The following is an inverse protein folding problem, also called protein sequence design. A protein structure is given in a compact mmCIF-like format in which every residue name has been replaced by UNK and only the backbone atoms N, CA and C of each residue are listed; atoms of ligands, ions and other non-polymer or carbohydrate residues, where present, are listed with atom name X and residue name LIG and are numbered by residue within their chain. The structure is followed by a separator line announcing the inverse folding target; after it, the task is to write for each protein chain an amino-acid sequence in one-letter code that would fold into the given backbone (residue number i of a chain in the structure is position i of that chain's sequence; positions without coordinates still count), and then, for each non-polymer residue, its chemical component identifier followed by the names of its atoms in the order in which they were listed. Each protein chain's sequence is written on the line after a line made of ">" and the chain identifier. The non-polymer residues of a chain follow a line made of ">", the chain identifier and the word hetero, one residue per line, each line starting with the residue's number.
data_IF_172706026346
#
_entry.id   IF_172706026346
#
_cell.length_a   1.000
_cell.length_b   1.000
_cell.length_c   1.000
_cell.angle_alpha   90.00
_cell.angle_beta   90.00
_cell.angle_gamma   90.00
#
_symmetry.space_group_name_H-M   'P 1'
#
loop_
_entity.id
_entity.type
_entity.pdbx_description
1 polymer ?
#
# COMPACT_ATOMS: atom_id res chain seq x y z
N UNK A 1 -23.40 11.04 -34.11
CA UNK A 1 -24.14 11.12 -32.92
C UNK A 1 -24.23 10.18 -31.89
N UNK A 2 -22.99 10.10 -31.01
CA UNK A 2 -22.88 8.96 -30.32
C UNK A 2 -23.01 9.55 -28.90
N UNK A 3 -24.40 9.02 -28.25
CA UNK A 3 -24.74 8.62 -26.98
C UNK A 3 -23.52 8.29 -25.84
N UNK A 4 -22.87 9.26 -25.16
CA UNK A 4 -22.26 8.62 -23.60
C UNK A 4 -23.71 8.02 -23.07
N UNK A 5 -23.81 7.00 -22.76
CA UNK A 5 -24.69 6.13 -21.69
C UNK A 5 -23.52 6.52 -20.02
N UNK A 6 -24.55 7.81 -20.15
CA UNK A 6 -24.74 7.23 -18.53
C UNK A 6 -25.01 6.31 -17.66
N UNK A 7 -24.00 5.58 -16.60
CA UNK A 7 -24.69 4.20 -16.55
C UNK A 7 -25.32 5.00 -15.06
N UNK A 8 -26.56 4.60 -14.83
CA UNK A 8 -27.69 5.13 -13.87
C UNK A 8 -26.84 3.80 -12.72
N UNK A 9 -26.42 3.79 -11.40
CA UNK A 9 -25.25 3.09 -10.51
C UNK A 9 -26.38 2.70 -9.52
N UNK A 10 -27.52 1.33 -10.09
CA UNK A 10 -28.41 0.79 -9.14
C UNK A 10 -27.44 -0.50 -8.24
N UNK A 11 -28.43 -0.90 -7.41
CA UNK A 11 -28.06 -2.28 -6.41
C UNK A 11 -27.05 -3.05 -6.83
N UNK A 12 -26.74 -3.70 -7.91
CA UNK A 12 -26.03 -4.37 -8.50
C UNK A 12 -24.36 -4.36 -8.11
N UNK A 13 -23.97 -2.64 -8.13
CA UNK A 13 -23.00 -2.18 -7.63
C UNK A 13 -22.09 -2.90 -6.80
N UNK A 14 -23.03 -3.01 -5.22
CA UNK A 14 -23.05 -3.22 -4.31
C UNK A 14 -22.81 -4.94 -4.25
N UNK A 15 -23.24 -5.25 -5.29
CA UNK A 15 -23.62 -6.43 -5.27
C UNK A 15 -22.21 -7.63 -5.92
N UNK A 16 -21.63 -6.36 -6.80
CA UNK A 16 -20.80 -6.77 -7.33
C UNK A 16 -19.06 -6.78 -5.96
N UNK A 17 -19.30 -5.34 -5.64
CA UNK A 17 -18.35 -4.77 -4.37
C UNK A 17 -18.08 -6.09 -3.44
N UNK A 18 -19.51 -6.84 -3.13
CA UNK A 18 -19.51 -7.54 -1.71
C UNK A 18 -19.26 -9.03 -2.57
N UNK A 19 -19.66 -8.99 -3.60
CA UNK A 19 -18.80 -10.47 -4.42
C UNK A 19 -17.36 -10.71 -4.13
N UNK A 20 -17.04 -9.99 -4.86
CA UNK A 20 -15.45 -9.23 -5.27
C UNK A 20 -14.65 -9.33 -3.23
N UNK A 21 -15.45 -8.63 -2.62
CA UNK A 21 -14.80 -8.87 -1.00
C UNK A 21 -14.62 -10.36 -0.66
N UNK A 22 -16.20 -10.89 -0.55
CA UNK A 22 -16.34 -11.98 -0.20
C UNK A 22 -15.42 -13.41 -0.67
N UNK A 23 -15.05 -13.20 -1.98
CA UNK A 23 -13.89 -13.86 -2.94
C UNK A 23 -12.63 -13.96 -2.11
N UNK A 24 -12.10 -12.42 -2.10
CA UNK A 24 -10.97 -12.62 -1.64
C UNK A 24 -10.60 -12.93 0.14
N UNK A 25 -11.38 -12.60 0.74
CA UNK A 25 -11.80 -12.94 1.99
C UNK A 25 -11.46 -14.39 2.30
N UNK A 26 -12.17 -14.86 1.64
CA UNK A 26 -12.42 -16.34 1.67
C UNK A 26 -11.27 -17.18 1.26
N UNK A 27 -10.68 -16.33 0.21
CA UNK A 27 -9.47 -17.14 0.04
C UNK A 27 -8.19 -16.54 0.53
N UNK A 28 -7.99 -15.89 1.38
CA UNK A 28 -7.06 -15.53 2.54
C UNK A 28 -7.23 -16.36 4.24
N UNK A 29 -8.60 -16.42 3.79
CA UNK A 29 -8.99 -17.52 5.46
C UNK A 29 -8.53 -19.04 5.25
N UNK A 30 -8.24 -19.03 3.88
CA UNK A 30 -8.16 -20.45 3.18
C UNK A 30 -6.78 -20.93 3.05
N UNK A 31 -6.02 -19.58 2.60
CA UNK A 31 -4.74 -19.96 2.11
C UNK A 31 -4.02 -19.55 3.03
N UNK A 32 -3.79 -18.53 4.80
CA UNK A 32 -3.19 -18.09 5.60
C UNK A 32 -3.88 -18.31 6.51
N UNK A 33 -3.06 -18.19 7.59
CA UNK A 33 -3.21 -18.15 9.35
C UNK A 33 -2.97 -16.53 9.89
N UNK A 34 -4.48 -16.06 9.47
CA UNK A 34 -4.27 -14.17 9.65
C UNK A 34 -5.93 -14.33 10.92
N UNK A 35 -5.26 -13.22 11.59
CA UNK A 35 -6.57 -12.69 12.17
C UNK A 35 -8.32 -12.52 11.62
N UNK A 36 -8.56 -13.07 10.63
CA UNK A 36 -9.75 -12.94 9.64
C UNK A 36 -10.04 -14.38 9.78
N UNK A 37 -9.65 -15.04 10.51
CA UNK A 37 -10.08 -16.79 11.02
C UNK A 37 -11.42 -16.52 11.97
N UNK A 38 -12.38 -17.13 11.11
CA UNK A 38 -13.68 -16.93 12.04
C UNK A 38 -14.16 -15.59 12.07
N UNK A 39 -13.83 -14.62 11.34
CA UNK A 39 -14.35 -13.30 11.42
C UNK A 39 -15.37 -13.35 9.94
N UNK A 40 -16.13 -12.52 9.98
CA UNK A 40 -17.46 -11.80 8.89
C UNK A 40 -17.01 -10.59 8.46
N UNK A 41 -17.43 -10.35 7.34
CA UNK A 41 -17.35 -8.91 6.60
C UNK A 41 -18.58 -8.23 6.83
N UNK A 42 -18.11 -7.10 7.67
CA UNK A 42 -19.21 -5.79 7.87
C UNK A 42 -19.43 -4.84 6.41
N UNK A 43 -20.47 -4.85 5.41
CA UNK A 43 -20.10 -3.48 5.01
C UNK A 43 -20.48 -2.28 6.10
N UNK A 44 -19.63 -1.44 5.73
CA UNK A 44 -19.67 -0.20 6.50
C UNK A 44 -19.85 1.16 5.76
N UNK A 45 -19.55 1.58 4.88
CA UNK A 45 -19.84 2.79 3.86
C UNK A 45 -19.38 2.66 2.39
N UNK A 46 -20.13 3.04 1.85
CA UNK A 46 -19.32 3.86 0.36
C UNK A 46 -18.03 5.12 0.66
N UNK A 47 -17.31 4.96 -0.17
CA UNK A 47 -15.80 5.66 -0.26
C UNK A 47 -16.07 6.47 -1.78
N UNK A 48 -16.19 8.06 -1.26
CA UNK A 48 -16.32 9.06 -2.35
C UNK A 48 -15.10 9.65 -2.79
N UNK A 49 -14.97 10.38 -3.99
CA UNK A 49 -13.77 10.98 -4.22
C UNK A 49 -14.03 12.60 -3.92
N UNK A 50 -13.03 13.31 -4.02
CA UNK A 50 -13.55 15.03 -3.31
C UNK A 50 -14.69 15.59 -4.54
N UNK A 51 -14.73 14.78 -5.49
CA UNK A 51 -16.29 15.58 -6.74
C UNK A 51 -17.63 14.77 -6.33
N UNK A 52 -17.46 13.99 -5.11
CA UNK A 52 -18.76 13.19 -4.66
C UNK A 52 -19.27 12.10 -5.48
N UNK A 53 -18.19 11.52 -6.61
CA UNK A 53 -18.23 10.46 -7.13
C UNK A 53 -17.85 9.35 -6.01
N UNK A 54 -19.08 8.06 -6.02
CA UNK A 54 -18.70 6.88 -5.76
C UNK A 54 -17.27 6.06 -6.08
N UNK A 55 -16.23 5.99 -5.18
CA UNK A 55 -15.11 4.78 -6.08
C UNK A 55 -14.82 3.68 -5.72
N UNK A 56 -15.82 3.76 -3.90
CA UNK A 56 -15.38 2.49 -3.33
C UNK A 56 -15.98 2.02 -2.15
N UNK A 57 -15.86 0.70 -1.75
CA UNK A 57 -16.31 0.36 -0.90
C UNK A 57 -16.07 -0.54 0.36
N UNK A 58 -15.94 0.20 1.39
CA UNK A 58 -15.21 -0.03 2.92
C UNK A 58 -16.05 -1.22 3.66
N UNK A 59 -15.48 -2.65 3.52
CA UNK A 59 -15.82 -3.26 4.70
C UNK A 59 -15.22 -3.63 5.46
N UNK A 60 -15.60 -3.55 6.81
CA UNK A 60 -14.69 -4.16 8.27
C UNK A 60 -14.79 -5.72 8.63
N UNK A 61 -13.42 -6.61 8.25
CA UNK A 61 -13.56 -7.71 9.48
C UNK A 61 -13.70 -7.83 10.87
N UNK A 62 -14.36 -8.24 11.02
CA UNK A 62 -14.64 -8.72 12.51
C UNK A 62 -14.85 -9.81 13.15
N UNK A 63 -14.54 -9.95 14.20
CA UNK A 63 -14.74 -11.49 15.35
C UNK A 63 -15.85 -11.11 16.11
N UNK A 64 -16.80 -11.06 16.82
CA UNK A 64 -17.42 -10.53 18.06
C UNK A 64 -16.93 -9.11 17.62
N UNK A 65 -16.92 -8.52 19.04
CA UNK A 65 -17.02 -6.79 18.88
C UNK A 65 -15.02 -6.35 18.64
N UNK A 66 -14.14 -7.44 18.31
CA UNK A 66 -13.15 -7.30 17.80
C UNK A 66 -12.56 -7.16 16.28
N UNK A 67 -12.18 -5.85 15.60
CA UNK A 67 -12.05 -5.43 14.81
C UNK A 67 -10.37 -6.28 14.16
N UNK A 68 -10.89 -7.20 13.42
CA UNK A 68 -9.87 -7.49 12.50
C UNK A 68 -9.15 -7.61 11.25
N UNK A 69 -9.39 -5.85 10.99
CA UNK A 69 -8.57 -5.52 9.27
C UNK A 69 -9.93 -5.40 8.94
N UNK A 70 -9.50 -4.33 7.46
CA UNK A 70 -10.47 -4.11 6.02
C UNK A 70 -10.27 -4.56 4.93
N UNK A 71 -10.95 -4.07 4.23
CA UNK A 71 -11.05 -4.47 2.54
C UNK A 71 -11.99 -2.88 2.09
N UNK A 72 -10.47 -2.39 1.59
CA UNK A 72 -11.79 -1.65 0.35
C UNK A 72 -11.70 -2.14 -1.10
N UNK A 73 -13.02 -2.04 -1.73
CA UNK A 73 -13.27 -2.93 -2.67
C UNK A 73 -13.55 -1.58 -4.04
N UNK A 74 -13.11 -1.47 -5.06
CA UNK A 74 -12.98 -0.07 -6.10
C UNK A 74 -13.28 -1.20 -7.35
N UNK A 75 -13.16 0.09 -8.71
CA UNK A 75 -13.34 -0.84 -9.92
C UNK A 75 -12.28 -0.58 -10.31
N UNK A 76 -11.40 -1.81 -11.14
CA UNK A 76 -10.34 -2.07 -11.98
C UNK A 76 -10.26 -2.63 -13.16
N UNK A 77 -10.15 -1.67 -14.43
CA UNK A 77 -9.98 -2.29 -15.73
C UNK A 77 -11.78 -2.69 -15.74
N UNK A 78 -12.83 -1.89 -15.40
CA UNK A 78 -14.23 -2.35 -15.34
C UNK A 78 -14.95 -3.30 -14.32
N UNK A 79 -13.59 -4.16 -13.36
CA UNK A 79 -14.60 -5.17 -12.52
C UNK A 79 -14.10 -4.91 -11.28
N UNK A 80 -14.80 -5.04 -9.61
CA UNK A 80 -14.50 -4.86 -8.97
C UNK A 80 -13.43 -5.29 -8.07
N UNK A 81 -12.48 -5.07 -7.68
CA UNK A 81 -11.36 -5.84 -7.21
C UNK A 81 -10.99 -5.47 -5.58
N UNK A 82 -9.93 -5.88 -4.66
CA UNK A 82 -9.58 -5.12 -4.03
C UNK A 82 -8.68 -3.84 -4.24
N UNK A 83 -8.68 -2.42 -3.69
CA UNK A 83 -7.40 -1.91 -3.87
C UNK A 83 -6.85 -2.06 -2.39
N UNK A 84 -7.23 -2.18 -1.26
CA UNK A 84 -6.40 -2.14 -0.17
C UNK A 84 -6.72 -2.82 0.91
N UNK A 85 -6.26 -3.79 1.57
CA UNK A 85 -6.91 -4.37 3.14
C UNK A 85 -5.70 -4.41 4.28
N UNK A 86 -6.42 -4.35 5.20
CA UNK A 86 -5.44 -4.82 6.34
C UNK A 86 -5.55 -6.11 7.01
N UNK A 87 -4.91 -7.00 7.88
CA UNK A 87 -5.01 -7.83 8.15
C UNK A 87 -5.31 -7.88 9.72
N UNK A 88 -5.31 -7.10 10.37
CA UNK A 88 -5.38 -6.33 11.45
C UNK A 88 -6.11 -5.03 11.75
N UNK A 89 -6.96 -4.74 12.93
CA UNK A 89 -7.33 -3.51 13.16
C UNK A 89 -8.48 -2.89 12.73
N UNK A 90 -8.86 -1.27 13.17
CA UNK A 90 -9.49 -0.31 12.36
C UNK A 90 -9.99 -0.62 10.94
N UNK A 91 -10.59 0.53 10.06
CA UNK A 91 -10.34 1.21 9.09
C UNK A 91 -9.77 2.50 9.49
N UNK A 92 -9.16 3.07 8.70
CA UNK A 92 -9.04 4.48 8.70
C UNK A 92 -9.78 5.58 8.59
N UNK A 93 -11.42 5.19 8.62
CA UNK A 93 -12.39 6.42 8.84
C UNK A 93 -13.31 5.97 10.15
N UNK A 94 -12.78 5.14 11.17
CA UNK A 94 -13.16 4.49 12.11
C UNK A 94 -13.98 5.40 13.21
N UNK A 95 -13.14 7.11 13.01
CA UNK A 95 -13.49 8.34 13.78
C UNK A 95 -13.70 9.43 12.81
N UNK A 96 -14.39 9.51 11.59
CA UNK A 96 -15.02 10.17 10.74
C UNK A 96 -15.99 9.83 10.18
N UNK A 97 -16.94 10.96 9.77
CA UNK A 97 -18.61 10.76 9.78
C UNK A 97 -18.52 10.24 8.32
N UNK A 98 -19.50 9.26 8.24
CA UNK A 98 -19.89 8.39 6.13
C UNK A 98 -19.89 9.35 5.34
N UNK A 99 -20.17 10.32 5.92
CA UNK A 99 -20.80 11.85 5.02
C UNK A 99 -19.15 12.56 4.54
N UNK A 100 -18.69 12.53 5.63
CA UNK A 100 -17.44 13.34 5.66
C UNK A 100 -16.03 12.67 4.99
N UNK A 101 -16.19 10.98 4.62
CA UNK A 101 -15.02 10.05 3.87
C UNK A 101 -14.90 10.11 2.76
N UNK A 102 -13.45 10.79 2.31
CA UNK A 102 -12.82 11.08 1.02
C UNK A 102 -11.38 9.97 1.18
N UNK A 103 -12.18 9.23 -0.42
CA UNK A 103 -10.89 8.26 -0.48
C UNK A 103 -10.67 8.31 -2.15
N UNK A 104 -8.88 8.40 -1.93
CA UNK A 104 -8.35 8.95 -3.09
C UNK A 104 -7.61 8.01 -3.51
N UNK A 105 -7.35 7.02 -3.20
CA UNK A 105 -6.51 5.44 -3.75
C UNK A 105 -6.19 4.91 -2.21
N UNK A 106 -5.03 3.86 -2.87
CA UNK A 106 -4.71 3.44 -1.31
C UNK A 106 -3.96 4.34 -0.74
N UNK A 107 -3.59 4.14 0.60
CA UNK A 107 -3.17 4.73 1.69
C UNK A 107 -3.62 6.41 1.83
N UNK A 108 -4.74 6.97 0.91
CA UNK A 108 -5.36 7.76 0.47
C UNK A 108 -6.80 8.07 1.54
N UNK A 109 -6.43 8.36 2.73
CA UNK A 109 -7.65 8.31 3.58
C UNK A 109 -7.83 9.81 3.85
N UNK A 110 -9.23 10.64 3.46
CA UNK A 110 -9.37 12.09 3.92
C UNK A 110 -10.88 11.82 4.53
N UNK A 111 -11.07 13.35 5.45
CA UNK A 111 -11.97 13.60 5.66
C UNK A 111 -12.52 15.39 5.33
N UNK A 112 -13.70 15.58 5.20
CA UNK A 112 -14.38 16.54 4.14
C UNK A 112 -14.15 17.82 5.61
N UNK A 113 -13.44 18.97 5.37
CA UNK A 113 -13.88 20.00 6.59
C UNK A 113 -15.00 21.11 5.97
N UNK A 114 -16.59 20.83 6.49
CA UNK A 114 -17.79 21.10 6.30
C UNK A 114 -17.49 23.19 6.27
N UNK A 115 -17.83 23.12 5.07
CA UNK A 115 -17.43 24.87 4.57
C UNK A 115 -16.59 25.11 3.81
N UNK A 116 -15.17 24.31 3.42
CA UNK A 116 -14.06 24.97 2.47
C UNK A 116 -14.29 23.97 1.00
N UNK A 117 -13.16 24.20 0.33
CA UNK A 117 -12.75 23.46 -0.80
C UNK A 117 -11.40 22.69 -0.18
N UNK A 118 -11.65 21.95 1.03
CA UNK A 118 -10.51 21.55 1.45
C UNK A 118 -11.00 19.87 2.17
N UNK A 119 -9.76 19.28 1.97
CA UNK A 119 -9.95 17.93 3.19
C UNK A 119 -8.67 17.67 3.99
N UNK A 120 -8.86 17.16 4.60
CA UNK A 120 -7.84 16.41 5.74
C UNK A 120 -7.58 15.29 5.43
N UNK A 121 -5.99 15.60 5.56
CA UNK A 121 -5.34 13.67 5.43
C UNK A 121 -5.87 13.19 6.70
N UNK A 122 -6.20 12.41 7.34
CA UNK A 122 -6.88 11.44 8.41
C UNK A 122 -5.93 11.30 9.00
N UNK A 123 -4.65 11.02 8.19
CA UNK A 123 -3.32 9.98 8.45
C UNK A 123 -2.42 11.35 9.51
N UNK A 124 -2.01 12.14 8.24
CA UNK A 124 -1.26 13.10 8.49
C UNK A 124 -1.70 14.39 9.15
N UNK A 125 -3.27 14.43 9.27
CA UNK A 125 -3.43 15.77 9.80
C UNK A 125 -3.70 16.88 9.09
N UNK A 126 -2.69 16.79 7.65
CA UNK A 126 -2.72 18.01 7.01
C UNK A 126 -3.67 18.18 6.09
N UNK A 127 -4.08 19.85 5.74
CA UNK A 127 -4.98 20.37 5.26
C UNK A 127 -4.59 20.16 3.53
N UNK A 128 -5.00 19.61 2.89
CA UNK A 128 -5.14 20.16 1.13
C UNK A 128 -6.28 20.74 0.67
N UNK A 129 -5.98 21.83 -0.04
CA UNK A 129 -6.87 22.18 -1.06
C UNK A 129 -7.05 21.73 -2.52
N UNK A 130 -8.49 20.96 -2.45
CA UNK A 130 -9.03 20.94 -3.61
C UNK A 130 -8.37 21.05 -5.09
N UNK A 131 -7.59 20.78 -5.34
CA UNK A 131 -7.31 21.32 -6.96
C UNK A 131 -8.53 20.86 -7.68
N UNK A 132 -9.22 21.53 -8.52
CA UNK A 132 -10.67 21.16 -9.75
C UNK A 132 -9.05 20.42 -10.51
N UNK A 133 -8.66 19.15 -10.57
CA UNK A 133 -8.44 17.95 -11.64
C UNK A 133 -9.37 17.53 -11.89
N UNK A 134 -9.72 17.76 -13.88
CA UNK A 134 -10.22 16.60 -14.40
C UNK A 134 -10.10 15.72 -13.78
N UNK A 135 -11.84 14.80 -13.54
CA UNK A 135 -12.28 13.15 -13.50
C UNK A 135 -11.04 12.50 -13.36
N UNK A 136 -10.49 11.79 -12.50
CA UNK A 136 -9.31 11.06 -12.10
C UNK A 136 -10.30 9.74 -11.64
N UNK A 137 -11.23 9.65 -12.73
CA UNK A 137 -11.25 8.01 -12.44
C UNK A 137 -10.39 7.11 -12.46
N UNK A 138 -10.10 6.17 -11.51
CA UNK A 138 -8.89 5.41 -11.61
C UNK A 138 -9.04 4.23 -12.09
N UNK A 139 -8.96 4.86 -13.80
CA UNK A 139 -8.90 4.12 -15.10
C UNK A 139 -7.62 3.15 -14.66
N UNK A 140 -7.44 2.43 -13.69
CA UNK A 140 -6.94 0.80 -14.46
C UNK A 140 -7.57 -0.18 -15.20
N UNK A 141 -6.49 0.15 -16.15
CA UNK A 141 -7.05 -0.55 -17.84
C UNK A 141 -7.89 -1.72 -17.54
N UNK A 142 -8.45 -1.99 -18.75
CA UNK A 142 -9.87 -3.25 -19.37
C UNK A 142 -9.52 -4.48 -18.53
N UNK A 143 -9.86 -5.29 -18.03
CA UNK A 143 -10.34 -6.71 -18.10
C UNK A 143 -11.88 -6.89 -18.15
N UNK A 144 -11.98 -7.42 -19.38
CA UNK A 144 -13.50 -8.21 -19.69
C UNK A 144 -13.93 -9.41 -18.82
N UNK A 145 -15.27 -9.06 -19.05
CA UNK A 145 -16.15 -10.18 -18.18
C UNK A 145 -16.56 -11.51 -18.50
N UNK A 146 -16.53 -12.90 -17.91
CA UNK A 146 -17.44 -13.25 -17.20
C UNK A 146 -17.37 -14.59 -16.19
N UNK A 147 -17.98 -14.88 -15.19
CA UNK A 147 -18.40 -15.63 -14.19
C UNK A 147 -17.80 -17.30 -14.27
N UNK A 148 -18.36 -17.10 -12.73
CA UNK A 148 -18.22 -18.77 -11.88
C UNK A 148 -17.11 -18.73 -11.15
N UNK A 149 -17.54 -19.32 -9.55
CA UNK A 149 -16.75 -19.51 -8.90
C UNK A 149 -16.04 -20.92 -8.96
N UNK A 150 -14.80 -21.20 -8.97
CA UNK A 150 -14.23 -22.01 -9.35
C UNK A 150 -12.54 -22.22 -8.29
N UNK A 151 -12.11 -23.12 -7.48
CA UNK A 151 -11.57 -23.86 -6.75
C UNK A 151 -10.08 -22.74 -7.25
N UNK A 152 -9.44 -21.96 -6.34
CA UNK A 152 -7.86 -21.20 -7.08
C UNK A 152 -6.93 -21.89 -6.64
N UNK A 153 -6.12 -22.62 -7.12
CA UNK A 153 -4.89 -23.45 -6.73
C UNK A 153 -4.04 -22.65 -6.83
N UNK A 154 -3.85 -21.33 -7.13
CA UNK A 154 -2.34 -20.70 -6.86
C UNK A 154 -2.53 -18.98 -6.18
N UNK A 155 -2.48 -19.45 -4.68
CA UNK A 155 -2.43 -18.42 -3.63
C UNK A 155 -1.00 -18.88 -3.83
N UNK A 156 0.09 -17.29 -3.92
CA UNK A 156 0.82 -17.04 -3.00
C UNK A 156 1.37 -16.12 -2.63
N UNK A 157 2.08 -16.33 -1.20
CA UNK A 157 2.16 -15.29 -0.36
C UNK A 157 3.57 -15.30 0.43
N UNK A 158 4.36 -14.33 1.07
CA UNK A 158 5.46 -14.46 1.58
C UNK A 158 5.55 -12.89 2.59
N UNK A 159 5.65 -12.76 3.49
CA UNK A 159 6.24 -11.59 4.30
C UNK A 159 6.79 -11.57 5.49
N UNK A 160 8.14 -10.85 5.31
CA UNK A 160 9.23 -10.53 6.09
C UNK A 160 8.62 -10.54 7.78
N UNK A 161 9.49 -11.42 8.88
CA UNK A 161 9.22 -11.19 10.26
C UNK A 161 10.29 -10.11 10.51
N UNK A 162 9.65 -8.86 11.43
CA UNK A 162 10.96 -7.97 12.01
C UNK A 162 11.56 -6.94 10.97
N UNK A 163 10.68 -6.82 10.29
CA UNK A 163 10.30 -5.12 9.53
C UNK A 163 9.92 -4.65 10.45
N UNK A 164 10.48 -3.69 11.30
CA UNK A 164 9.71 -2.55 11.93
C UNK A 164 9.06 -1.46 10.89
N UNK A 165 8.03 -1.20 11.26
CA UNK A 165 6.86 -0.06 11.08
C UNK A 165 7.12 1.46 12.04
N UNK A 166 8.24 2.16 11.98
CA UNK A 166 8.52 3.53 12.44
C UNK A 166 7.61 4.22 12.03
N UNK A 167 7.26 5.64 12.49
CA UNK A 167 6.43 6.61 12.29
C UNK A 167 7.15 7.81 11.76
N UNK A 168 6.27 8.81 11.04
CA UNK A 168 7.09 9.90 10.26
C UNK A 168 8.35 10.59 11.30
N UNK A 169 9.07 10.52 11.64
CA UNK A 169 10.05 11.41 11.88
C UNK A 169 10.55 11.84 11.64
N UNK A 170 11.08 11.59 10.49
CA UNK A 170 12.19 12.48 9.50
C UNK A 170 11.70 12.47 8.35
N UNK A 171 10.35 12.22 7.92
CA UNK A 171 9.85 11.83 6.61
C UNK A 171 9.82 10.73 6.00
N UNK A 172 8.84 10.49 4.89
CA UNK A 172 8.91 8.79 4.32
C UNK A 172 10.13 8.31 3.89
N UNK A 173 10.99 9.19 3.35
CA UNK A 173 12.55 8.38 2.20
C UNK A 173 12.91 8.14 4.00
N UNK A 174 13.56 8.90 4.47
CA UNK A 174 14.00 8.81 5.26
C UNK A 174 13.54 7.90 6.51
N UNK A 175 12.58 7.30 6.77
CA UNK A 175 12.06 6.70 7.69
C UNK A 175 12.06 5.27 7.22
N UNK A 176 11.62 5.25 5.86
CA UNK A 176 11.30 3.92 5.15
C UNK A 176 13.00 3.07 4.66
N UNK A 177 13.78 4.14 4.84
CA UNK A 177 15.39 3.33 5.09
C UNK A 177 15.78 3.21 6.08
N UNK A 178 15.45 3.84 7.41
CA UNK A 178 15.13 3.35 8.95
C UNK A 178 14.71 1.97 9.24
N UNK A 179 13.30 1.86 8.58
CA UNK A 179 12.92 0.40 8.64
C UNK A 179 13.77 -0.67 8.40
N UNK A 180 14.40 -0.28 6.73
CA UNK A 180 15.24 -1.51 6.17
C UNK A 180 16.49 -1.71 7.20
N UNK A 181 17.18 -0.59 7.64
CA UNK A 181 18.31 -0.65 8.09
C UNK A 181 18.39 -1.23 9.65
N UNK A 182 16.87 -0.80 10.46
CA UNK A 182 16.90 -1.68 11.49
C UNK A 182 16.88 -3.21 11.41
N UNK A 183 16.05 -3.45 10.39
CA UNK A 183 15.57 -4.96 9.84
C UNK A 183 17.20 -5.61 9.76
N UNK A 184 18.32 -5.14 8.83
CA UNK A 184 19.32 -5.30 8.61
C UNK A 184 20.29 -5.51 9.95
N UNK A 185 20.28 -4.44 10.69
CA UNK A 185 21.00 -4.43 12.35
C UNK A 185 20.34 -5.80 13.34
N UNK A 186 19.27 -6.40 12.78
CA UNK A 186 19.19 -7.88 13.78
C UNK A 186 19.21 -9.00 13.09
N UNK A 187 19.75 -8.78 11.29
CA UNK A 187 19.85 -9.71 10.60
C UNK A 187 21.36 -9.99 9.90
N UNK A 188 22.11 -9.92 10.75
CA UNK A 188 23.49 -10.33 10.41
C UNK A 188 24.30 -8.76 10.61
N UNK A 189 23.91 -7.85 10.88
CA UNK A 189 24.56 -6.51 10.41
C UNK A 189 24.35 -5.63 11.62
N UNK A 190 24.99 -5.82 13.15
CA UNK A 190 24.64 -5.40 13.92
C UNK A 190 25.58 -4.31 14.73
N UNK A 191 26.64 -3.83 13.82
CA UNK A 191 27.04 -2.46 13.89
C UNK A 191 26.43 -1.53 12.54
N UNK A 192 25.40 -1.61 12.37
CA UNK A 192 24.29 -0.37 12.02
C UNK A 192 23.64 -0.33 13.08
N UNK A 193 23.46 -0.77 14.14
CA UNK A 193 22.99 -0.66 15.02
C UNK A 193 23.45 -0.72 16.66
N UNK A 194 24.99 -0.19 16.73
CA UNK A 194 26.17 -0.78 17.55
C UNK A 194 25.48 -0.99 19.14
N UNK A 195 24.94 0.38 19.02
CA UNK A 195 24.18 0.18 20.57
C UNK A 195 22.87 -0.11 21.05
N UNK A 196 22.40 -0.73 20.23
CA UNK A 196 21.38 -1.56 20.56
C UNK A 196 20.19 -0.93 21.17
N UNK A 197 20.19 0.37 21.68
CA UNK A 197 19.44 0.95 22.15
C UNK A 197 18.67 1.85 21.79
N UNK A 198 17.17 1.93 21.45
CA UNK A 198 16.58 2.28 20.59
C UNK A 198 16.62 2.69 18.98
N UNK A 199 15.48 3.06 18.05
CA UNK A 199 15.89 3.47 16.84
C UNK A 199 16.46 4.61 16.55
N UNK A 200 16.26 5.62 17.25
CA UNK A 200 16.29 6.94 17.14
C UNK A 200 17.71 7.22 16.44
N UNK A 201 18.80 6.73 17.22
CA UNK A 201 19.82 6.87 16.29
C UNK A 201 20.18 6.67 15.12
N UNK A 202 19.21 5.66 14.36
CA UNK A 202 19.31 5.52 13.38
C UNK A 202 18.53 6.29 12.25
N UNK A 203 17.69 7.00 13.05
CA UNK A 203 16.74 7.51 11.70
C UNK A 203 17.59 9.23 12.18
N UNK A 204 18.21 9.91 13.33
CA UNK A 204 19.24 11.14 13.01
C UNK A 204 20.10 10.79 12.46
N UNK A 205 20.82 9.61 12.27
CA UNK A 205 22.16 9.61 11.40
C UNK A 205 21.58 10.05 10.00
N UNK A 206 20.79 8.51 9.51
CA UNK A 206 20.07 8.66 8.18
C UNK A 206 19.51 10.18 7.91
N UNK A 207 18.72 10.67 8.62
CA UNK A 207 18.14 11.87 8.56
C UNK A 207 19.40 13.05 8.02
N UNK A 208 20.44 12.92 9.14
CA UNK A 208 21.58 13.86 8.46
C UNK A 208 22.34 13.39 7.13
N UNK A 209 22.19 12.37 7.14
CA UNK A 209 22.90 12.43 5.78
C UNK A 209 21.94 12.36 4.53
N UNK A 210 20.64 12.19 4.69
CA UNK A 210 19.68 12.21 3.50
C UNK A 210 18.90 13.47 3.16
N UNK A 211 18.30 13.73 4.38
CA UNK A 211 17.44 14.98 4.60
C UNK A 211 16.22 14.85 3.84
N UNK A 212 15.59 13.56 3.71
CA UNK A 212 14.10 13.30 3.19
C UNK A 212 14.56 13.52 1.52
N UNK A 213 15.89 14.14 1.17
CA UNK A 213 16.11 13.96 -0.33
C UNK A 213 16.25 12.83 -0.94
N UNK A 214 15.66 12.18 -2.30
CA UNK A 214 15.72 10.82 -2.69
C UNK A 214 16.91 11.23 -3.80
N UNK A 215 17.71 12.39 -4.13
CA UNK A 215 18.65 12.89 -4.97
C UNK A 215 19.50 12.21 -4.38
N UNK A 216 20.12 12.42 -3.10
CA UNK A 216 20.84 12.27 -2.01
C UNK A 216 20.61 10.81 -1.34
N UNK A 217 19.68 9.90 -1.20
CA UNK A 217 19.16 9.20 -0.47
C UNK A 217 20.11 7.80 -0.53
N UNK A 218 20.36 7.20 -1.80
CA UNK A 218 21.17 6.28 -1.99
C UNK A 218 22.81 6.50 -1.69
N UNK A 219 23.00 7.47 -1.83
CA UNK A 219 24.82 8.02 -1.68
C UNK A 219 24.72 8.07 0.15
N UNK A 220 23.57 8.70 0.83
CA UNK A 220 23.78 9.31 1.94
C UNK A 220 23.21 7.55 2.97
N UNK A 221 22.45 6.65 2.13
CA UNK A 221 22.66 5.30 2.52
C UNK A 221 23.94 4.37 2.56
N UNK A 222 24.62 4.25 1.35
CA UNK A 222 26.13 4.15 1.35
C UNK A 222 27.04 4.55 2.42
N UNK A 223 27.00 5.56 2.61
CA UNK A 223 27.74 6.29 3.47
C UNK A 223 27.28 6.10 5.17
N UNK A 224 26.13 5.43 5.20
CA UNK A 224 25.26 5.13 6.31
C UNK A 224 25.78 3.78 7.12
N UNK A 225 26.64 3.25 5.72
CA UNK A 225 26.74 1.50 5.69
C UNK A 225 28.20 1.89 5.78
N UNK A 226 28.78 2.02 5.16
CA UNK A 226 30.82 2.30 5.00
C UNK A 226 30.82 2.86 6.59
N UNK A 227 30.44 4.48 6.72
CA UNK A 227 30.82 5.09 8.02
C UNK A 227 30.40 4.63 9.50
N UNK A 228 29.15 4.09 9.76
CA UNK A 228 28.41 3.22 10.77
C UNK A 228 28.68 2.20 10.78
N UNK A 229 27.96 1.19 10.26
CA UNK A 229 28.00 -0.10 9.80
C UNK A 229 29.68 -0.54 9.25
N UNK A 230 30.44 -0.37 9.00
CA UNK A 230 31.89 -0.91 8.39
C UNK A 230 31.29 -1.77 7.27
N UNK A 231 30.03 -1.76 6.58
CA UNK A 231 29.88 -2.39 5.33
C UNK A 231 29.83 -2.17 4.07
N UNK A 232 30.33 -2.80 3.19
CA UNK A 232 29.56 -2.32 1.73
C UNK A 232 28.42 -2.11 1.36
N UNK A 233 27.69 -1.65 0.71
CA UNK A 233 26.34 -1.63 0.47
C UNK A 233 26.29 -1.63 -0.90
N UNK A 234 25.62 -2.37 -1.75
CA UNK A 234 24.75 -2.65 -3.24
C UNK A 234 23.55 -2.27 -2.71
N UNK A 235 23.44 -1.68 -3.83
CA UNK A 235 21.84 -1.21 -3.87
C UNK A 235 21.33 -1.40 -5.63
N UNK A 236 20.46 -2.15 -5.88
CA UNK A 236 20.03 -2.65 -7.31
C UNK A 236 18.99 -1.52 -7.29
N UNK A 237 18.53 -0.73 -8.54
CA UNK A 237 17.87 -0.03 -9.13
C UNK A 237 17.01 -0.57 -10.07
N UNK A 238 15.50 -0.69 -9.68
CA UNK A 238 14.43 -1.23 -11.07
C UNK A 238 13.71 -0.42 -10.73
N UNK A 239 12.95 0.53 -12.19
CA UNK A 239 11.86 1.64 -12.26
C UNK A 239 11.33 1.21 -13.69
N UNK A 240 9.66 1.03 -13.26
CA UNK A 240 9.32 1.55 -14.90
C UNK A 240 9.06 2.69 -15.83
N UNK A 241 9.81 3.31 -15.04
CA UNK A 241 10.20 4.75 -16.09
C UNK A 241 11.36 4.98 -17.06
N UNK A 242 11.20 5.68 -17.57
CA UNK A 242 12.33 6.49 -18.66
C UNK A 242 12.52 5.42 -19.36
N UNK A 243 13.22 5.37 -20.69
CA UNK A 243 13.54 4.82 -21.77
C UNK A 243 14.23 3.43 -21.77
N UNK A 244 14.29 2.71 -20.56
CA UNK A 244 14.94 1.72 -20.42
C UNK A 244 13.97 1.37 -19.11
N UNK A 245 12.64 1.85 -19.04
CA UNK A 245 11.87 1.08 -17.79
C UNK A 245 11.38 0.06 -17.90
N UNK A 246 11.62 -0.94 -17.52
CA UNK A 246 10.42 -2.23 -17.30
C UNK A 246 9.15 -2.39 -17.41
N UNK A 247 8.43 -3.38 -18.05
CA UNK A 247 6.94 -2.92 -17.36
C UNK A 247 6.42 -3.36 -16.33
N UNK A 248 5.73 -2.59 -15.42
CA UNK A 248 4.79 -2.87 -14.14
C UNK A 248 4.84 -4.33 -13.85
N UNK A 249 4.54 -5.16 -14.34
CA UNK A 249 4.55 -6.40 -14.24
C UNK A 249 5.64 -7.18 -13.53
N UNK A 250 7.17 -7.25 -14.67
CA UNK A 250 8.70 -6.85 -14.20
C UNK A 250 8.96 -6.24 -12.93
N UNK A 251 8.37 -5.04 -12.70
CA UNK A 251 8.89 -4.37 -11.74
C UNK A 251 8.28 -5.05 -10.45
N UNK A 252 7.10 -5.75 -10.73
CA UNK A 252 6.89 -6.38 -9.01
C UNK A 252 7.13 -7.89 -9.49
N UNK A 253 7.93 -8.17 -10.66
CA UNK A 253 8.40 -9.62 -10.20
C UNK A 253 9.94 -9.51 -9.65
N UNK A 254 10.72 -8.06 -10.17
CA UNK A 254 11.43 -8.13 -9.24
C UNK A 254 11.48 -7.78 -7.97
N UNK A 255 10.06 -7.16 -7.84
CA UNK A 255 9.99 -6.90 -6.02
C UNK A 255 9.66 -7.91 -5.23
N UNK A 256 9.32 -9.23 -5.40
CA UNK A 256 8.80 -10.72 -5.58
C UNK A 256 9.81 -11.12 -5.01
N UNK A 257 11.07 -11.09 -6.13
CA UNK A 257 12.32 -11.81 -5.83
C UNK A 257 13.11 -11.15 -4.82
N UNK A 258 13.14 -10.03 -3.91
CA UNK A 258 14.00 -9.46 -2.76
C UNK A 258 13.13 -9.93 -1.80
N UNK A 259 11.49 -10.17 -1.80
CA UNK A 259 11.04 -10.29 -0.86
C UNK A 259 11.66 -12.20 -0.62
N UNK A 260 11.29 -12.92 -1.42
CA UNK A 260 11.77 -14.36 -1.98
C UNK A 260 13.39 -14.57 -1.17
N UNK A 261 14.48 -13.51 -1.11
CA UNK A 261 15.61 -13.34 -0.86
C UNK A 261 16.01 -12.87 0.80
N UNK A 262 14.83 -12.55 1.59
CA UNK A 262 14.50 -12.35 3.05
C UNK A 262 14.60 -10.86 2.78
N UNK A 263 14.50 -9.85 1.73
CA UNK A 263 15.08 -8.40 1.67
C UNK A 263 14.31 -7.41 1.86
N UNK A 264 13.79 -6.18 2.69
CA UNK A 264 12.82 -5.75 2.31
C UNK A 264 13.56 -4.47 1.75
N UNK A 265 12.51 -3.56 0.53
CA UNK A 265 12.73 -3.13 -0.39
C UNK A 265 12.02 -1.54 -0.18
N UNK A 266 13.07 -0.73 -0.80
CA UNK A 266 12.16 0.95 -0.84
C UNK A 266 11.82 0.88 -1.96
N UNK A 267 10.51 0.94 -1.52
CA UNK A 267 9.49 1.21 -2.97
C UNK A 267 8.69 2.73 -3.12
N UNK A 268 8.47 2.76 -4.13
CA UNK A 268 8.29 4.36 -4.40
C UNK A 268 6.66 4.34 -5.56
N UNK A 269 6.00 5.03 -4.59
CA UNK A 269 4.63 5.31 -5.46
C UNK A 269 4.94 7.03 -5.83
N UNK A 270 4.28 7.47 -7.19
CA UNK A 270 4.34 8.08 -7.79
C UNK A 270 2.42 8.48 -8.58
N UNK A 271 2.79 10.01 -8.21
CA UNK A 271 1.67 10.77 -9.68
C UNK A 271 0.32 10.19 -8.36
N UNK A 272 0.62 10.08 -7.07
CA UNK A 272 -0.48 9.49 -6.16
C UNK A 272 -1.73 10.87 -5.90
N UNK A 273 -3.12 11.16 -5.87
CA UNK A 273 -3.18 12.07 -6.29
C UNK A 273 -3.24 13.55 -4.88
N UNK A 274 -2.80 12.79 -4.27
CA UNK A 274 -2.92 13.63 -2.73
C UNK A 274 -1.04 13.19 -1.91
N UNK A 275 -0.70 11.98 -2.13
CA UNK A 275 0.42 11.85 -1.42
C UNK A 275 1.45 12.28 -2.39
N UNK A 276 1.41 12.62 -3.65
CA UNK A 276 2.21 13.11 -4.52
C UNK A 276 3.63 11.93 -5.07
N UNK A 277 4.36 11.58 -4.72
CA UNK A 277 5.54 10.86 -4.71
C UNK A 277 5.92 10.52 -3.34
N UNK A 278 5.71 9.08 -2.69
CA UNK A 278 6.03 8.79 -1.35
C UNK A 278 6.88 7.69 -1.25
N UNK A 279 7.44 7.48 -0.52
CA UNK A 279 8.25 6.38 0.02
C UNK A 279 7.87 5.62 1.16
N UNK A 280 7.87 3.72 0.42
CA UNK A 280 7.02 2.71 1.20
C UNK A 280 8.10 1.86 1.56
N UNK A 281 8.33 1.25 2.58
CA UNK A 281 9.05 -0.02 3.09
C UNK A 281 8.15 -1.12 2.10
N UNK A 282 9.16 -2.27 1.56
CA UNK A 282 7.89 -3.25 0.88
C UNK A 282 8.44 -4.41 1.71
N UNK A 283 7.52 -5.40 2.32
CA UNK A 283 7.84 -5.77 3.32
C UNK A 283 7.03 -7.94 3.03
N UNK A 284 6.51 -7.75 1.90
CA UNK A 284 5.48 -8.65 1.70
C UNK A 284 4.85 -8.45 0.11
N UNK A 285 4.45 -10.12 0.05
CA UNK A 285 3.44 -10.12 -1.41
C UNK A 285 2.51 -10.69 -1.04
N UNK A 286 1.46 -10.86 -1.81
CA UNK A 286 0.43 -12.13 -1.90
C UNK A 286 0.39 -11.55 -3.28
N UNK A 287 -0.17 -12.83 -4.11
CA UNK A 287 -0.46 -12.55 -5.70
C UNK A 287 -1.77 -14.01 -5.73
N UNK A 288 -2.84 -13.96 -6.07
CA UNK A 288 -4.21 -14.75 -6.56
C UNK A 288 -4.43 -15.05 -7.53
N UNK A 289 -4.40 -16.13 -8.37
CA UNK A 289 -4.63 -16.02 -9.44
C UNK A 289 -6.26 -16.31 -9.82
N UNK A 290 -6.93 -15.52 -9.90
CA UNK A 290 -8.45 -15.11 -10.47
C UNK A 290 -8.35 -16.21 -12.05
N UNK A 291 -8.87 -17.44 -11.93
CA UNK A 291 -9.11 -18.61 -12.98
C UNK A 291 -10.57 -17.39 -13.75
N UNK A 292 -11.43 -16.81 -13.13
CA UNK A 292 -12.51 -16.28 -14.12
C UNK A 292 -12.05 -15.53 -14.96
N UNK A 293 -11.03 -14.55 -14.56
CA UNK A 293 -10.46 -13.02 -15.42
C UNK A 293 -9.09 -13.66 -15.96
N UNK A 294 -8.59 -14.73 -15.51
CA UNK A 294 -7.06 -15.11 -15.94
C UNK A 294 -5.77 -14.44 -16.16
N UNK A 295 -6.58 -13.58 -14.96
CA UNK A 295 -5.53 -12.88 -14.66
C UNK A 295 -4.82 -12.99 -13.24
N UNK A 296 -3.81 -12.59 -12.81
CA UNK A 296 -3.29 -12.53 -11.29
C UNK A 296 -3.49 -11.19 -10.36
N UNK A 297 -3.83 -11.51 -9.43
CA UNK A 297 -4.10 -10.17 -8.47
C UNK A 297 -2.82 -9.79 -7.81
N UNK A 298 -2.66 -8.85 -7.84
CA UNK A 298 -0.98 -8.56 -7.31
C UNK A 298 -1.36 -7.29 -6.07
N UNK A 299 -0.29 -7.79 -5.25
CA UNK A 299 -0.44 -7.25 -4.16
C UNK A 299 0.78 -6.95 -3.17
N UNK A 300 1.63 -5.68 -2.89
CA UNK A 300 2.62 -5.13 -2.30
C UNK A 300 2.01 -5.30 -0.52
N UNK A 301 2.66 -5.93 0.53
CA UNK A 301 2.54 -5.93 1.72
C UNK A 301 3.73 -4.55 1.90
N UNK A 302 3.03 -3.42 2.45
CA UNK A 302 4.02 -2.23 3.14
C UNK A 302 3.73 -1.65 4.14
N UNK A 303 4.35 -0.95 4.54
CA UNK A 303 4.69 0.41 5.40
C UNK A 303 4.76 0.99 5.10
N UNK A 304 3.78 2.35 5.37
CA UNK A 304 3.03 3.51 5.44
C UNK A 304 4.07 4.70 6.50
N UNK A 305 5.11 4.65 6.26
CA UNK A 305 5.68 5.82 7.61
C UNK A 305 5.10 7.02 8.16
N UNK A 306 4.41 7.46 6.71
CA UNK A 306 3.54 8.28 7.19
C UNK A 306 1.95 8.50 8.20
N UNK A 307 2.07 7.25 8.47
CA UNK A 307 0.88 7.20 9.21
C UNK A 307 0.59 6.62 10.71
N UNK A 308 0.30 7.14 11.54
CA UNK A 308 0.39 7.61 12.95
C UNK A 308 -1.04 6.51 13.11
N UNK A 309 -2.06 5.50 11.92
CA UNK A 309 -3.11 5.29 12.23
C UNK A 309 -2.91 3.54 11.41
N UNK A 310 -1.19 3.42 11.11
CA UNK A 310 -1.28 2.21 10.86
C UNK A 310 0.15 1.66 11.02
N UNK A 311 1.04 1.41 12.18
CA UNK A 311 1.89 0.60 12.65
C UNK A 311 1.40 -0.89 12.53
N UNK A 312 1.22 -0.93 11.28
CA UNK A 312 0.47 -2.51 10.38
C UNK A 312 0.70 -2.43 9.58
N UNK A 313 0.81 -3.66 8.92
CA UNK A 313 0.75 -3.98 7.39
C UNK A 313 0.00 -3.42 6.81
N UNK A 314 -0.40 -2.79 5.63
CA UNK A 314 -1.05 -2.38 4.32
C UNK A 314 -0.78 -3.58 2.86
N UNK A 315 -1.77 -3.88 2.99
CA UNK A 315 -1.61 -4.92 1.77
C UNK A 315 -2.12 -3.39 0.30
N UNK A 316 -1.37 -3.48 -0.04
CA UNK A 316 -1.88 -2.43 -1.38
C UNK A 316 -2.05 -3.39 -3.08
N UNK A 317 -3.20 -3.12 -3.86
CA UNK A 317 -3.22 -3.46 -4.91
C UNK A 317 -1.73 -2.70 -5.91
N UNK A 318 -0.86 -4.27 -6.13
CA UNK A 318 -0.22 -3.36 -7.40
C UNK A 318 -0.88 -3.05 -8.27
N UNK A 319 -0.10 -1.64 -8.54
CA UNK A 319 -0.84 -0.68 -10.30
C UNK A 319 0.59 0.12 -10.81
N UNK A 320 0.19 0.66 -11.84
CA UNK A 320 1.05 1.75 -12.28
C UNK A 320 1.88 3.04 -11.37
N UNK A 321 1.08 3.19 -10.30
CA UNK A 321 1.27 4.22 -9.29
C UNK A 321 2.99 3.52 -8.35
N UNK A 322 3.30 2.49 -8.72
CA UNK A 322 4.18 1.98 -8.38
C UNK A 322 5.56 1.45 -9.14
N UNK A 323 6.69 2.57 -8.93
CA UNK A 323 7.49 3.00 -9.97
C UNK A 323 8.54 2.42 -9.88
N UNK A 324 9.28 2.65 -8.90
CA UNK A 324 10.54 2.22 -8.40
C UNK A 324 10.60 1.18 -7.02
N UNK A 325 11.43 0.65 -7.65
CA UNK A 325 11.67 -0.51 -6.87
C UNK A 325 13.29 -0.69 -6.07
N UNK A 326 13.51 -0.52 -5.23
CA UNK A 326 15.45 0.00 -4.90
C UNK A 326 15.66 -1.32 -3.67
N UNK A 327 16.43 -2.51 -3.86
CA UNK A 327 17.11 -3.62 -3.12
C UNK A 327 18.17 -2.88 -2.78
N UNK A 328 18.21 -3.26 -1.18
CA UNK A 328 19.35 -2.68 -0.72
C UNK A 328 19.74 -3.54 0.13
N UNK A 329 21.56 -4.31 -0.65
CA UNK A 329 21.72 -5.28 0.41
C UNK A 329 23.49 -5.17 0.74
N UNK A 330 23.14 -5.07 1.92
CA UNK A 330 24.84 -5.13 2.95
C UNK A 330 25.83 -6.60 2.63
N UNK A 331 26.62 -6.33 2.02
CA UNK A 331 27.81 -7.05 1.46
C UNK A 331 29.03 -7.41 2.81
#
# INVERSE_FOLDING_TARGET
>A
LFMERVVKQDDKSYEYALTAANSYFQTVISNTTSNWDKGELLFDRKLYNTQGEEVAYLFQVQQAERKQGYLIIGVVGGTYKVLESSREGEHPYQNVNKDESIYLGPLSYYKKISSSNEVQNITTKEINKIKPTGSSRLMVQKSDANLKAMNIPNYNYKKLDGVVNTTNKNGAITDTLANIVIYWSYKGYPNLNPNQENYDSIHDNLNRLIKNDSSIAVKGLKEYFSSIGKYPLAVNEYSSRGQNGISNAELFNKYKAEINANRPVWLNTTQHPFYGNTALTGTGYEEIYDPSTKQWHRVAVVHDTNSATTLRDIYVTWDSTFTDVKAIIPG
#
